data_IF_509966652288
#
_entry.id   IF_509966652288
#
_cell.length_a   1.000
_cell.length_b   1.000
_cell.length_c   1.000
_cell.angle_alpha   90.00
_cell.angle_beta   90.00
_cell.angle_gamma   90.00
#
_symmetry.space_group_name_H-M   'P 1'
#
loop_
_entity.id
_entity.type
_entity.pdbx_description
1 polymer ?
#
# COMPACT_ATOMS: atom_id res chain seq x y z
N UNK A 1 -9.21 -13.10 -26.92
CA UNK A 1 -9.29 -13.43 -25.09
C UNK A 1 -9.09 -12.17 -24.76
N UNK A 2 -10.03 -11.49 -23.87
CA UNK A 2 -9.86 -10.19 -23.25
C UNK A 2 -8.33 -10.42 -22.55
N UNK A 3 -7.62 -9.73 -22.60
CA UNK A 3 -6.28 -8.87 -21.69
C UNK A 3 -6.84 -8.88 -20.51
N UNK A 4 -7.07 -9.13 -19.61
CA UNK A 4 -7.75 -8.58 -18.19
C UNK A 4 -5.83 -7.79 -17.85
N UNK A 5 -5.71 -6.70 -17.83
CA UNK A 5 -4.73 -6.04 -17.51
C UNK A 5 -4.90 -6.42 -16.24
N UNK A 6 -3.34 -7.12 -15.74
CA UNK A 6 -3.01 -7.31 -14.28
C UNK A 6 -2.55 -6.17 -13.49
N UNK A 7 -3.39 -5.40 -13.59
CA UNK A 7 -2.46 -4.13 -12.63
C UNK A 7 -2.34 -4.89 -10.81
N UNK A 8 -1.01 -4.20 -10.91
CA UNK A 8 -0.83 -5.07 -9.84
C UNK A 8 -1.50 -4.26 -8.66
N UNK A 9 -1.88 -4.97 -7.87
CA UNK A 9 -2.94 -4.86 -6.71
C UNK A 9 -2.37 -4.17 -5.89
N UNK A 10 -1.66 -2.74 -6.20
CA UNK A 10 -0.80 -2.15 -5.22
C UNK A 10 -2.14 -1.12 -4.26
N UNK A 11 -1.37 -1.19 -2.80
CA UNK A 11 -2.20 -0.03 -2.12
C UNK A 11 -1.16 0.79 -1.02
N UNK A 12 -1.93 2.19 -1.19
CA UNK A 12 -0.95 2.84 -0.32
C UNK A 12 -1.55 3.48 0.68
N UNK A 13 -0.88 3.26 2.06
CA UNK A 13 -1.65 3.55 3.75
C UNK A 13 -1.01 4.73 3.70
N UNK A 14 -1.68 5.56 4.04
CA UNK A 14 -1.55 6.82 5.10
C UNK A 14 -1.89 7.29 6.49
N UNK A 15 -1.08 7.02 7.46
CA UNK A 15 -1.47 7.11 8.66
C UNK A 15 0.05 7.50 9.16
N UNK A 16 -0.13 8.26 10.56
CA UNK A 16 0.83 8.93 11.22
C UNK A 16 1.21 7.69 12.53
N UNK A 17 0.73 6.83 13.03
CA UNK A 17 0.73 5.75 13.90
C UNK A 17 1.47 5.03 13.34
N UNK A 18 2.69 4.45 13.70
CA UNK A 18 3.58 3.38 13.10
C UNK A 18 2.94 1.77 13.66
N UNK A 19 2.39 1.95 14.59
CA UNK A 19 2.11 0.26 15.15
C UNK A 19 1.10 0.19 14.01
N UNK A 20 -0.11 1.26 13.98
CA UNK A 20 -1.59 0.80 12.84
C UNK A 20 -0.59 0.50 11.17
N UNK A 21 0.11 1.02 11.03
CA UNK A 21 0.87 1.03 9.53
C UNK A 21 1.82 -0.36 9.10
N UNK A 22 2.00 0.00 10.25
CA UNK A 22 3.39 -2.03 9.74
C UNK A 22 1.91 -2.90 10.31
N UNK A 23 0.83 -3.13 11.35
CA UNK A 23 -0.01 -3.99 11.29
C UNK A 23 -1.05 -3.95 9.83
N UNK A 24 -1.36 -2.93 9.39
CA UNK A 24 -1.91 -3.09 8.11
C UNK A 24 -0.97 -3.85 6.64
N UNK A 25 0.65 -3.02 6.77
CA UNK A 25 1.40 -3.75 5.83
C UNK A 25 1.33 -4.82 5.96
N UNK A 26 1.24 -5.78 7.01
CA UNK A 26 1.78 -7.50 7.27
C UNK A 26 -0.12 -7.60 6.39
N UNK A 27 -0.79 -7.29 6.84
CA UNK A 27 -2.06 -7.97 6.89
C UNK A 27 -2.43 -8.10 5.29
N UNK A 28 -1.89 -6.91 4.39
CA UNK A 28 -2.75 -6.57 2.85
C UNK A 28 -1.23 -7.82 2.56
N UNK A 29 0.50 -7.95 2.76
CA UNK A 29 0.83 -8.28 2.20
C UNK A 29 0.76 -9.89 2.17
N UNK A 30 0.15 -10.37 3.22
CA UNK A 30 -0.07 -11.15 3.30
C UNK A 30 -1.41 -11.96 2.32
N UNK A 31 -2.09 -11.25 2.41
CA UNK A 31 -3.54 -11.12 1.50
C UNK A 31 -2.89 -11.42 -0.41
N UNK A 32 -1.97 -10.73 -0.15
CA UNK A 32 -0.88 -11.04 -1.85
C UNK A 32 -0.94 -9.34 -2.53
N UNK A 33 -0.90 -8.58 -1.83
CA UNK A 33 -0.82 -6.80 -2.33
C UNK A 33 0.74 -6.75 -1.81
N UNK A 34 0.93 -5.51 -2.98
CA UNK A 34 1.83 -4.95 -2.84
C UNK A 34 1.31 -3.60 -2.37
N UNK A 35 2.06 -3.16 -1.19
CA UNK A 35 1.60 -2.75 0.01
C UNK A 35 2.92 -1.36 -0.24
N UNK A 36 2.44 0.00 -0.12
CA UNK A 36 3.13 1.48 -0.12
C UNK A 36 2.96 1.90 1.13
N UNK A 37 3.78 2.09 1.72
CA UNK A 37 3.05 3.46 2.91
C UNK A 37 4.02 4.89 2.96
N UNK A 38 3.36 5.61 3.88
CA UNK A 38 3.26 7.21 4.13
C UNK A 38 2.98 7.73 5.37
N UNK A 39 3.64 8.17 5.91
CA UNK A 39 3.59 8.20 7.44
C UNK A 39 2.74 9.79 7.26
N UNK A 40 3.17 10.40 6.32
CA UNK A 40 2.47 12.36 6.33
C UNK A 40 2.02 12.54 4.65
N UNK A 41 1.48 13.55 4.37
CA UNK A 41 1.60 13.98 3.44
C UNK A 41 2.48 14.06 2.29
N UNK A 42 3.95 15.01 2.84
CA UNK A 42 5.05 14.52 2.19
C UNK A 42 5.35 13.35 2.15
N UNK A 43 5.88 12.33 2.40
CA UNK A 43 5.51 11.16 2.59
C UNK A 43 4.93 10.64 0.92
N UNK A 44 3.52 10.83 1.04
CA UNK A 44 2.22 10.64 0.01
C UNK A 44 2.73 10.59 -1.13
N UNK A 45 3.31 12.23 -1.02
CA UNK A 45 3.62 12.67 -2.54
C UNK A 45 4.78 12.10 -3.25
N UNK A 46 5.76 11.54 -2.13
CA UNK A 46 6.94 10.88 -2.96
C UNK A 46 6.47 9.46 -3.32
N UNK A 47 5.47 8.57 -3.41
CA UNK A 47 5.25 7.39 -3.34
C UNK A 47 3.94 7.34 -4.34
N UNK A 48 3.86 8.92 -4.92
CA UNK A 48 2.76 8.91 -6.57
C UNK A 48 3.38 9.15 -7.12
#
# INVERSE_FOLDING_TARGET
>A
MPQTSTRPNKVLIVDDDVRIRDLLRRYLMQEGFEVMLAEDGKALNRVL
#
